data_IF_178315244735
#
_entry.id   IF_178315244735
#
_cell.length_a   1.000
_cell.length_b   1.000
_cell.length_c   1.000
_cell.angle_alpha   90.00
_cell.angle_beta   90.00
_cell.angle_gamma   90.00
#
_symmetry.space_group_name_H-M   'P 1'
#
loop_
_entity.id
_entity.type
_entity.pdbx_description
1 polymer ?
#
# COMPACT_ATOMS: atom_id res chain seq x y z
N UNK A 1 16.45 -1.88 10.59
CA UNK A 1 14.97 -1.75 9.53
C UNK A 1 14.41 -0.91 9.27
N UNK A 2 14.13 -1.02 7.95
CA UNK A 2 13.42 0.51 7.49
C UNK A 2 11.81 0.04 7.53
N UNK A 3 11.03 1.52 7.89
CA UNK A 3 9.39 1.39 8.65
C UNK A 3 9.27 2.06 7.25
N UNK A 4 8.36 1.49 6.43
CA UNK A 4 7.47 2.28 5.29
C UNK A 4 6.36 2.86 5.78
N UNK A 5 6.05 4.25 5.85
CA UNK A 5 5.02 4.75 5.98
C UNK A 5 3.64 4.18 4.89
N UNK A 6 2.80 3.55 5.32
CA UNK A 6 2.07 3.13 4.15
C UNK A 6 0.60 4.13 4.48
N UNK A 7 -0.01 4.80 3.50
CA UNK A 7 -0.74 5.28 3.58
C UNK A 7 -2.21 4.15 2.89
N UNK A 8 -3.11 4.19 3.47
CA UNK A 8 -4.67 3.28 3.26
C UNK A 8 -5.67 4.49 3.26
N UNK A 9 -6.05 4.33 1.63
CA UNK A 9 -7.05 5.54 1.35
C UNK A 9 -7.89 4.36 1.08
N UNK A 10 -8.95 4.43 1.83
CA UNK A 10 -10.48 3.51 1.62
C UNK A 10 -11.48 4.25 2.06
N UNK A 11 -12.88 4.34 1.71
CA UNK A 11 -13.99 4.67 2.23
C UNK A 11 -14.72 3.90 3.28
N UNK A 12 -14.75 2.40 3.24
CA UNK A 12 -15.61 1.80 4.20
C UNK A 12 -14.63 1.53 5.35
N UNK A 13 -15.25 2.02 6.24
CA UNK A 13 -14.38 1.67 7.31
C UNK A 13 -14.21 0.82 7.90
N UNK A 14 -15.05 -0.55 8.17
CA UNK A 14 -14.83 -1.74 8.50
C UNK A 14 -13.70 -2.18 7.18
N UNK A 15 -13.92 -2.33 6.20
CA UNK A 15 -12.61 -3.14 5.56
C UNK A 15 -11.29 -2.09 5.66
N UNK A 16 -11.40 -0.96 5.74
CA UNK A 16 -9.94 -0.03 5.91
C UNK A 16 -9.68 -0.71 7.17
N UNK A 17 -10.19 -0.61 8.11
CA UNK A 17 -9.95 -0.96 9.26
C UNK A 17 -9.15 -2.45 9.86
N UNK A 18 -9.83 -3.51 8.84
CA UNK A 18 -9.84 -4.60 9.17
C UNK A 18 -8.45 -4.81 8.81
N UNK A 19 -8.17 -4.49 7.31
CA UNK A 19 -6.82 -4.17 6.55
C UNK A 19 -5.79 -3.99 6.69
N UNK A 20 -6.00 -2.89 7.67
CA UNK A 20 -5.06 -2.29 7.98
C UNK A 20 -4.57 -2.72 9.62
N UNK A 21 -4.89 -3.07 10.54
CA UNK A 21 -4.86 -4.04 11.42
C UNK A 21 -3.84 -4.95 11.17
N UNK A 22 -4.92 -5.88 9.81
CA UNK A 22 -4.10 -7.10 9.53
C UNK A 22 -2.52 -6.83 8.72
N UNK A 23 -2.42 -5.90 8.30
CA UNK A 23 -1.19 -5.05 7.86
C UNK A 23 -0.09 -5.30 9.04
N UNK A 24 -0.16 -4.37 9.71
CA UNK A 24 0.47 -3.89 10.90
C UNK A 24 0.77 -4.86 11.72
N UNK A 25 -0.25 -5.92 12.21
CA UNK A 25 0.14 -7.15 13.01
C UNK A 25 1.20 -8.07 12.23
N UNK A 26 1.09 -8.22 11.02
CA UNK A 26 1.80 -9.46 10.70
C UNK A 26 3.86 -9.45 11.49
N UNK A 27 4.00 -10.31 11.82
CA UNK A 27 5.50 -10.55 12.24
C UNK A 27 6.24 -9.56 11.28
N UNK A 28 7.22 -8.50 11.68
CA UNK A 28 8.37 -8.02 11.28
C UNK A 28 7.83 -7.28 10.03
N UNK A 29 6.54 -6.70 10.03
CA UNK A 29 5.76 -5.83 9.06
C UNK A 29 6.54 -4.62 9.11
N UNK A 30 6.96 -4.70 7.85
CA UNK A 30 7.41 -3.11 7.54
C UNK A 30 6.62 -1.67 7.49
N UNK A 31 5.78 -1.85 8.12
CA UNK A 31 4.69 -0.93 7.94
C UNK A 31 4.29 -0.01 8.79
N UNK A 32 4.72 1.36 9.00
CA UNK A 32 3.74 2.35 9.92
C UNK A 32 2.51 2.69 8.75
N UNK A 33 1.56 2.49 9.22
CA UNK A 33 -0.16 2.32 8.81
C UNK A 33 -0.26 3.46 9.45
N UNK A 34 -1.15 4.47 7.92
CA UNK A 34 -1.87 5.18 8.44
C UNK A 34 -3.60 5.06 7.67
N UNK A 35 -4.75 4.69 8.01
CA UNK A 35 -5.62 4.62 7.29
C UNK A 35 -6.48 6.22 7.39
N UNK A 36 -6.64 6.60 6.16
CA UNK A 36 -7.75 7.75 5.66
C UNK A 36 -9.33 6.87 5.01
N UNK A 37 -9.95 7.34 5.73
CA UNK A 37 -11.83 7.58 5.27
C UNK A 37 -12.29 8.09 4.83
N UNK A 38 -11.82 9.53 4.62
CA UNK A 38 -12.21 10.75 4.35
C UNK A 38 -11.70 11.45 3.43
N UNK A 39 -11.81 12.17 2.53
CA UNK A 39 -10.93 12.16 1.53
C UNK A 39 -11.70 13.64 0.36
N UNK A 40 -10.60 14.17 -0.41
CA UNK A 40 -9.36 14.05 -0.54
C UNK A 40 -8.55 14.38 0.75
N UNK A 41 -7.48 13.61 0.91
CA UNK A 41 -6.63 14.05 1.96
C UNK A 41 -5.78 15.11 1.49
N UNK A 42 -5.03 16.09 2.61
CA UNK A 42 -4.13 17.17 1.86
C UNK A 42 -2.93 16.59 1.00
N UNK A 43 -2.23 17.82 0.63
CA UNK A 43 -1.10 17.34 -0.03
C UNK A 43 0.18 16.80 0.83
N UNK A 44 -0.07 17.73 2.24
CA UNK A 44 1.16 17.29 3.29
C UNK A 44 0.85 15.78 3.82
N UNK A 45 -0.24 15.81 3.70
CA UNK A 45 -0.22 13.89 4.10
C UNK A 45 0.11 13.04 3.31
N UNK A 46 -0.21 13.36 2.03
CA UNK A 46 0.66 12.52 0.75
C UNK A 46 1.73 12.62 0.70
N UNK A 47 2.29 13.39 0.93
CA UNK A 47 4.01 13.96 0.73
C UNK A 47 3.87 12.34 2.23
N UNK A 48 3.92 12.33 2.73
CA UNK A 48 4.67 11.55 4.20
C UNK A 48 4.95 10.53 3.52
N UNK A 49 4.15 9.82 2.95
CA UNK A 49 4.09 8.19 2.65
C UNK A 49 5.74 7.95 1.84
N UNK A 50 5.49 7.09 2.30
CA UNK A 50 6.49 5.95 1.31
C UNK A 50 5.51 5.30 0.30
N UNK A 51 4.50 4.98 0.43
CA UNK A 51 4.03 3.92 -0.44
C UNK A 51 2.20 3.96 0.10
N UNK A 52 1.56 4.55 -0.90
CA UNK A 52 -0.09 4.74 -0.58
C UNK A 52 -0.77 3.59 -1.67
N UNK A 53 -1.61 3.06 -0.90
CA UNK A 53 -1.93 2.24 -1.36
C UNK A 53 -3.75 2.51 -1.29
N UNK A 54 -4.29 2.93 -2.61
CA UNK A 54 -5.53 3.14 -2.98
C UNK A 54 -6.67 2.67 -3.62
N UNK A 55 -7.58 2.52 -3.10
CA UNK A 55 -8.96 1.95 -3.62
C UNK A 55 -9.15 2.62 -4.88
N UNK A 56 -9.45 1.67 -5.96
CA UNK A 56 -9.64 2.56 -7.42
C UNK A 56 -10.61 3.21 -7.46
N UNK A 57 -11.80 2.86 -6.87
CA UNK A 57 -13.00 3.96 -6.71
C UNK A 57 -12.60 5.66 -6.40
N UNK A 58 -11.17 5.69 -5.84
CA UNK A 58 -10.79 6.97 -5.08
C UNK A 58 -9.73 7.69 -6.25
N UNK A 59 -9.58 6.75 -7.22
CA UNK A 59 -8.65 7.58 -8.20
C UNK A 59 -8.66 8.79 -8.35
N UNK A 60 -9.90 8.74 -9.11
CA UNK A 60 -10.35 10.15 -9.40
C UNK A 60 -10.21 11.15 -8.63
N UNK A 61 -10.68 11.07 -6.95
CA UNK A 61 -10.00 12.42 -6.44
C UNK A 61 -8.50 12.59 -6.61
N UNK A 62 -7.72 12.51 -7.24
CA UNK A 62 -6.53 12.09 -6.62
C UNK A 62 -5.60 12.49 -8.25
N UNK A 63 -6.26 12.59 -9.01
CA UNK A 63 -6.03 12.71 -10.38
C UNK A 63 -4.55 12.53 -10.76
N UNK A 64 -3.34 13.09 -10.89
CA UNK A 64 -2.37 12.98 -11.32
C UNK A 64 -1.37 12.29 -10.20
N UNK A 65 -1.43 12.23 -9.10
CA UNK A 65 -1.01 11.90 -7.80
C UNK A 65 -0.89 10.04 -8.05
N UNK A 66 -1.98 9.41 -8.78
CA UNK A 66 -2.20 7.88 -8.98
C UNK A 66 -0.97 7.18 -9.68
N UNK A 67 -0.49 8.51 -10.51
CA UNK A 67 0.48 7.79 -11.21
C UNK A 67 1.99 7.74 -10.87
N UNK A 68 2.05 8.64 -9.71
CA UNK A 68 3.36 8.26 -9.16
C UNK A 68 4.21 7.37 -8.74
N UNK A 69 5.39 6.80 -8.38
CA UNK A 69 5.70 5.53 -8.73
C UNK A 69 5.65 4.83 -7.07
N UNK A 70 5.07 5.78 -6.16
CA UNK A 70 4.67 4.76 -5.06
C UNK A 70 3.78 4.67 -4.55
N UNK A 71 2.72 4.47 -5.77
CA UNK A 71 1.23 4.35 -5.62
C UNK A 71 0.75 3.14 -5.82
N UNK A 72 0.28 2.07 -5.19
CA UNK A 72 -0.66 0.73 -5.65
C UNK A 72 -2.01 1.11 -6.05
N UNK A 73 -2.92 0.65 -6.08
CA UNK A 73 -3.79 0.38 -6.92
C UNK A 73 -4.61 -0.86 -6.05
N UNK A 74 -5.40 -0.30 -5.05
CA UNK A 74 -6.33 -1.88 -4.52
C UNK A 74 -7.65 -1.70 -5.39
N UNK A 75 -7.57 -2.45 -6.48
CA UNK A 75 -8.51 -2.85 -7.84
C UNK A 75 -9.99 -3.22 -7.14
N UNK A 76 -11.09 -2.41 -7.55
CA UNK A 76 -11.76 -3.06 -7.27
C UNK A 76 -12.66 -4.07 -7.76
N UNK A 77 -11.90 -3.61 -9.12
CA UNK A 77 -12.89 -4.16 -10.59
C UNK A 77 -12.48 -5.38 -11.61
N UNK A 78 -10.99 -5.30 -10.85
CA UNK A 78 -10.12 -6.10 -11.62
C UNK A 78 -9.74 -5.85 -12.67
N UNK A 79 -10.00 -4.83 -13.49
CA UNK A 79 -9.35 -4.16 -14.46
C UNK A 79 -8.85 -2.75 -14.91
N UNK A 80 -8.39 -1.78 -13.52
CA UNK A 80 -7.75 -0.92 -13.80
C UNK A 80 -6.72 -1.12 -14.93
N UNK A 81 -6.74 -0.31 -15.83
CA UNK A 81 -5.84 -0.22 -16.90
C UNK A 81 -4.76 0.82 -16.98
N UNK A 82 -3.23 0.97 -17.34
CA UNK A 82 -2.03 1.32 -16.95
C UNK A 82 -1.96 1.30 -15.96
N UNK A 83 -2.23 0.67 -15.11
CA UNK A 83 -1.09 0.28 -13.79
C UNK A 83 -0.78 -0.97 -12.69
N UNK A 84 -0.24 -1.53 -14.42
CA UNK A 84 0.02 -3.01 -14.26
C UNK A 84 1.12 -3.06 -13.75
N UNK A 85 1.28 -4.13 -12.90
CA UNK A 85 2.11 -3.89 -11.57
C UNK A 85 2.36 -3.25 -10.48
N UNK A 86 1.34 -2.50 -10.45
CA UNK A 86 0.75 -1.57 -9.59
C UNK A 86 -0.74 -2.48 -8.67
N UNK A 87 -1.14 -2.90 -9.93
CA UNK A 87 -2.54 -3.56 -9.32
C UNK A 87 -2.55 -4.31 -8.10
N UNK A 88 -3.64 -4.33 -7.36
CA UNK A 88 -3.95 -5.49 -6.33
C UNK A 88 -5.18 -5.61 -5.96
N UNK A 89 -5.51 -6.99 -6.42
CA UNK A 89 -7.15 -6.92 -6.54
C UNK A 89 -7.44 -6.82 -5.38
N UNK A 90 -8.61 -6.28 -4.85
CA UNK A 90 -9.12 -5.87 -3.95
C UNK A 90 -9.73 -7.20 -2.73
N UNK A 91 -10.62 -8.06 -3.66
CA UNK A 91 -11.53 -8.93 -3.03
C UNK A 91 -10.59 -10.78 -2.84
N UNK A 92 -9.40 -9.89 -2.21
CA UNK A 92 -8.47 -11.70 -1.76
C UNK A 92 -8.50 -11.68 -0.47
N UNK A 93 -7.73 -12.23 -0.32
CA UNK A 93 -7.21 -12.45 1.20
C UNK A 93 -6.39 -11.15 1.74
N UNK A 94 -6.19 -10.89 3.18
CA UNK A 94 -5.77 -9.21 3.05
C UNK A 94 -3.84 -10.04 3.21
N UNK A 95 -4.40 -11.49 3.25
CA UNK A 95 -1.99 -12.26 3.47
C UNK A 95 -1.43 -12.03 2.05
N UNK A 96 -2.88 -12.23 0.79
CA UNK A 96 -2.25 -12.22 -0.80
C UNK A 96 -1.87 -10.59 -0.79
N UNK A 97 -2.83 -9.42 -0.33
CA UNK A 97 -2.45 -8.17 -0.29
C UNK A 97 -1.40 -7.86 0.48
N UNK A 98 -1.25 -8.54 1.54
CA UNK A 98 0.77 -8.17 2.37
C UNK A 98 1.73 -8.46 1.55
N UNK A 99 1.46 -9.28 0.44
CA UNK A 99 2.89 -10.25 0.00
C UNK A 99 2.85 -9.57 -1.05
N UNK A 100 1.83 -9.08 -1.80
CA UNK A 100 1.77 -7.87 -3.08
C UNK A 100 2.52 -6.67 -2.97
N UNK A 101 2.19 -6.56 -1.48
CA UNK A 101 2.83 -4.90 -0.86
C UNK A 101 4.60 -5.05 -0.86
N UNK A 102 4.59 -6.18 -0.08
CA UNK A 102 5.99 -6.26 0.00
C UNK A 102 6.89 -6.52 -1.06
N UNK A 103 6.24 -7.30 -2.16
CA UNK A 103 6.95 -7.31 -3.35
C UNK A 103 6.84 -6.51 -4.10
N UNK A 104 6.33 -5.44 -3.80
CA UNK A 104 6.31 -4.03 -4.34
C UNK A 104 7.52 -3.64 -4.03
N UNK A 105 7.60 -3.33 -2.61
CA UNK A 105 8.70 -2.43 -1.81
C UNK A 105 10.29 -3.12 -2.37
N UNK A 106 10.05 -4.53 -2.60
CA UNK A 106 11.22 -5.11 -3.23
C UNK A 106 11.27 -4.43 -4.69
N UNK A 107 10.41 -4.61 -5.43
CA UNK A 107 10.76 -4.37 -6.74
C UNK A 107 11.16 -2.58 -6.94
N UNK A 108 11.05 -2.05 -5.99
CA UNK A 108 11.30 -0.52 -5.76
C UNK A 108 12.93 -0.51 -5.25
N UNK A 109 13.13 -0.97 -4.71
CA UNK A 109 14.43 -1.51 -4.24
C UNK A 109 14.33 -0.42 -3.03
N UNK A 110 13.25 -0.64 -1.83
CA UNK A 110 12.92 -0.38 -0.36
C UNK A 110 13.69 -1.72 -0.15
N UNK A 111 14.73 -1.75 0.67
CA UNK A 111 15.01 -2.98 1.53
C UNK A 111 14.32 -3.14 2.45
N UNK A 112 14.38 -4.48 2.99
CA UNK A 112 13.57 -4.61 4.11
C UNK A 112 14.13 -5.22 5.08
N UNK A 113 15.21 -4.33 5.11
CA UNK A 113 16.45 -4.60 6.55
C UNK A 113 15.64 -5.64 7.95
N UNK A 114 16.80 -6.45 8.22
CA UNK A 114 16.73 -7.11 8.57
C UNK A 114 16.10 -8.26 8.33
N UNK A 115 15.11 -8.61 7.43
CA UNK A 115 15.10 -9.55 7.20
C UNK A 115 15.55 -9.85 5.57
N UNK A 116 16.02 -9.53 5.40
CA UNK A 116 16.85 -9.82 4.05
C UNK A 116 18.18 -9.70 4.05
N UNK A 117 18.84 -9.28 4.96
CA UNK A 117 19.98 -8.94 5.05
C UNK A 117 20.93 -10.54 5.89
N UNK A 118 20.19 -10.84 6.92
CA UNK A 118 20.25 -12.06 7.04
C UNK A 118 20.45 -13.39 6.33
N UNK A 119 20.92 -13.63 5.66
CA UNK A 119 20.50 -13.97 5.03
C UNK A 119 21.21 -13.84 4.04
N UNK A 120 21.89 -12.95 3.49
CA UNK A 120 22.42 -13.10 2.37
C UNK A 120 23.20 -11.93 2.46
N UNK A 121 23.58 -12.01 2.78
CA UNK A 121 24.48 -11.97 2.62
C UNK A 121 24.66 -12.11 2.58
N UNK A 122 24.70 -11.56 2.85
CA UNK A 122 25.07 -11.93 2.75
C UNK A 122 25.57 -11.64 2.38
#
# INVERSE_FOLDING_TARGET
MKNVTLLILEKRKSYGERLAAFLGRQAYSPFNIQLYLEHPISDEKWKKADLVLITSSLMALYGEKVKEGNVCILDESGQVIGMEGRNVYKYQSAGVIYQRLLEFCEENGWMLQGERNHGKKE
#
